data_IF_568889926260
#
_entry.id   IF_568889926260
#
_cell.length_a   1.000
_cell.length_b   1.000
_cell.length_c   1.000
_cell.angle_alpha   90.00
_cell.angle_beta   90.00
_cell.angle_gamma   90.00
#
_symmetry.space_group_name_H-M   'P 1'
#
loop_
_entity.id
_entity.type
_entity.pdbx_description
1 polymer ?
#
# COMPACT_ATOMS: atom_id res chain seq x y z
N UNK A 1 -7.52 9.42 24.52
CA UNK A 1 -7.06 9.11 23.73
C UNK A 1 -7.40 8.13 23.73
N UNK A 2 -7.11 6.70 22.07
CA UNK A 2 -7.63 5.47 21.60
C UNK A 2 -6.38 4.76 21.91
N UNK A 3 -6.99 3.33 22.46
CA UNK A 3 -5.75 2.60 23.55
C UNK A 3 -5.71 1.38 21.44
N UNK A 4 -4.32 2.17 21.31
CA UNK A 4 -3.41 1.39 19.62
C UNK A 4 -3.56 -0.26 20.23
N UNK A 5 -3.52 -0.65 21.54
CA UNK A 5 -3.06 -2.05 21.24
C UNK A 5 -2.01 -3.08 21.07
N UNK A 6 -1.00 -1.99 21.70
CA UNK A 6 0.43 -2.65 21.81
C UNK A 6 0.75 -3.86 22.09
N UNK A 7 0.32 -3.73 23.67
CA UNK A 7 0.58 -5.00 24.33
C UNK A 7 -0.56 -6.05 24.17
N UNK A 8 -0.74 -6.18 23.14
CA UNK A 8 -1.43 -7.84 22.94
C UNK A 8 -1.13 -9.13 22.74
N UNK A 9 -1.63 -9.99 23.31
CA UNK A 9 -1.27 -11.76 23.54
C UNK A 9 -0.36 -12.21 22.25
N UNK A 10 0.48 -12.96 21.79
CA UNK A 10 0.79 -13.03 20.76
C UNK A 10 -0.01 -14.05 19.37
N UNK A 11 -0.99 -14.98 20.57
CA UNK A 11 -2.03 -15.07 19.24
C UNK A 11 -3.02 -14.12 18.91
N UNK A 12 -3.20 -13.21 19.28
CA UNK A 12 -4.13 -12.24 18.97
C UNK A 12 -3.51 -11.34 17.29
N UNK A 13 -2.19 -11.17 18.06
CA UNK A 13 -1.56 -10.16 16.37
C UNK A 13 -1.35 -11.18 15.73
N UNK A 14 -1.38 -12.72 15.67
CA UNK A 14 -1.00 -14.15 14.65
C UNK A 14 -2.34 -13.90 14.01
N UNK A 15 -3.90 -13.66 14.69
CA UNK A 15 -4.60 -13.93 14.31
C UNK A 15 -5.16 -13.06 13.20
N UNK A 16 -5.21 -11.65 13.64
CA UNK A 16 -5.06 -10.42 12.52
C UNK A 16 -4.34 -10.66 11.19
N UNK A 17 -2.93 -10.87 11.56
CA UNK A 17 -1.72 -10.88 10.26
C UNK A 17 -2.38 -12.05 9.74
N UNK A 18 -2.95 -13.40 10.22
CA UNK A 18 -3.85 -14.18 9.48
C UNK A 18 -5.15 -13.70 8.41
N UNK A 19 -5.71 -12.85 9.36
CA UNK A 19 -7.52 -12.57 8.54
C UNK A 19 -6.53 -11.30 7.61
N UNK A 20 -5.66 -10.15 7.58
CA UNK A 20 -4.93 -9.99 6.68
C UNK A 20 -5.13 -10.65 5.27
N UNK A 21 -3.79 -11.80 5.24
CA UNK A 21 -3.77 -12.47 4.60
C UNK A 21 -5.20 -13.13 3.32
N UNK A 22 -6.02 -13.45 4.55
CA UNK A 22 -7.58 -13.83 3.76
C UNK A 22 -8.10 -13.17 3.15
N UNK A 23 -7.91 -11.73 3.67
CA UNK A 23 -8.71 -10.48 2.59
C UNK A 23 -7.90 -9.94 1.40
N UNK A 24 -6.58 -10.66 1.46
CA UNK A 24 -5.81 -10.76 -0.18
C UNK A 24 -6.17 -11.63 -0.84
N UNK A 25 -6.19 -12.91 -0.09
CA UNK A 25 -6.47 -14.07 -0.99
C UNK A 25 -7.92 -13.96 -1.66
N UNK A 26 -8.61 -13.35 -0.90
CA UNK A 26 -10.10 -13.13 -1.81
C UNK A 26 -10.16 -11.90 -2.37
N UNK A 27 -9.36 -10.79 -2.52
CA UNK A 27 -8.84 -9.74 -3.45
C UNK A 27 -8.38 -10.19 -4.39
N UNK A 28 -7.45 -10.57 -4.45
CA UNK A 28 -6.38 -11.98 -5.59
C UNK A 28 -7.48 -13.06 -6.18
N UNK A 29 -8.30 -13.67 -5.55
CA UNK A 29 -9.30 -14.56 -5.78
C UNK A 29 -10.31 -13.91 -7.09
N UNK A 30 -10.93 -12.69 -6.55
CA UNK A 30 -11.75 -11.83 -7.43
C UNK A 30 -11.44 -11.28 -8.40
N UNK A 31 -10.28 -10.98 -8.53
CA UNK A 31 -9.01 -10.26 -9.58
C UNK A 31 -9.56 -11.50 -10.61
N UNK A 32 -8.61 -13.12 -10.32
CA UNK A 32 -8.65 -14.09 -11.28
C UNK A 32 -9.95 -14.32 -12.05
N UNK A 33 -10.84 -14.15 -11.21
CA UNK A 33 -12.53 -14.10 -11.82
C UNK A 33 -12.73 -13.34 -12.86
N UNK A 34 -12.21 -12.08 -12.87
CA UNK A 34 -12.73 -10.85 -13.26
C UNK A 34 -11.54 -11.06 -14.43
N UNK A 35 -10.22 -11.54 -14.21
CA UNK A 35 -9.38 -11.98 -15.55
C UNK A 35 -9.49 -12.96 -16.17
N UNK A 36 -9.89 -14.39 -16.14
CA UNK A 36 -10.97 -15.33 -16.59
C UNK A 36 -12.40 -14.83 -17.39
N UNK A 37 -13.03 -14.32 -16.65
CA UNK A 37 -14.38 -13.83 -17.66
C UNK A 37 -14.47 -12.41 -18.10
N UNK A 38 -13.28 -11.61 -18.10
CA UNK A 38 -13.33 -10.47 -19.25
C UNK A 38 -12.16 -9.93 -18.89
N UNK A 39 -10.96 -10.88 -19.10
CA UNK A 39 -9.86 -10.25 -19.54
C UNK A 39 -9.27 -8.97 -19.24
N UNK A 40 -10.19 -8.78 -18.08
CA UNK A 40 -9.44 -7.20 -17.35
C UNK A 40 -9.03 -7.22 -15.79
N UNK A 41 -7.70 -6.42 -15.67
CA UNK A 41 -7.10 -6.44 -14.34
C UNK A 41 -7.27 -5.29 -13.44
N UNK A 42 -7.14 -5.40 -12.10
CA UNK A 42 -7.13 -3.98 -11.58
C UNK A 42 -6.57 -2.82 -11.55
N UNK A 43 -6.89 -2.13 -12.62
CA UNK A 43 -5.77 -1.06 -12.87
C UNK A 43 -6.94 0.18 -12.55
N UNK A 44 -6.34 1.06 -11.71
CA UNK A 44 -6.72 2.62 -11.31
C UNK A 44 -5.69 3.46 -11.79
N UNK A 45 -5.47 4.50 -12.99
CA UNK A 45 -4.72 5.08 -13.48
C UNK A 45 -3.13 4.26 -13.61
N UNK A 46 -2.68 4.74 -12.83
CA UNK A 46 -0.93 4.20 -12.62
C UNK A 46 -0.80 3.18 -11.53
N UNK A 47 -2.15 2.71 -10.71
CA UNK A 47 -1.57 1.78 -10.21
C UNK A 47 -2.39 0.57 -10.77
N UNK A 48 -1.48 -0.98 -10.94
CA UNK A 48 -2.02 -1.94 -11.13
C UNK A 48 -2.07 -3.20 -10.08
N UNK A 49 -2.89 -3.89 -10.12
CA UNK A 49 -3.12 -5.08 -9.58
C UNK A 49 -3.39 -6.31 -10.68
N UNK A 50 -2.29 -6.69 -10.99
CA UNK A 50 -2.06 -8.14 -11.83
C UNK A 50 -2.12 -9.65 -11.29
N UNK A 51 -2.38 -10.58 -12.21
CA UNK A 51 -2.04 -12.32 -11.58
C UNK A 51 -0.35 -12.06 -11.67
N UNK A 52 0.02 -12.65 -10.55
CA UNK A 52 1.31 -12.72 -10.05
C UNK A 52 1.49 -14.29 -10.28
N UNK A 53 2.42 -14.96 -11.01
CA UNK A 53 3.07 -16.32 -11.18
C UNK A 53 3.40 -16.56 -9.65
N UNK A 54 3.04 -17.48 -9.19
CA UNK A 54 3.16 -18.54 -7.99
C UNK A 54 4.71 -18.16 -7.10
N UNK A 55 5.54 -18.70 -8.48
CA UNK A 55 6.95 -18.12 -8.01
C UNK A 55 7.63 -16.37 -7.30
N UNK A 56 6.63 -15.74 -7.71
CA UNK A 56 7.27 -14.23 -7.53
C UNK A 56 6.59 -13.68 -6.13
N UNK A 57 5.72 -14.43 -5.61
CA UNK A 57 4.67 -14.35 -4.45
C UNK A 57 6.01 -14.30 -3.17
N UNK A 58 6.72 -14.89 -3.80
CA UNK A 58 8.42 -15.19 -2.49
C UNK A 58 8.58 -13.64 -2.18
N UNK A 59 8.58 -13.22 -3.71
CA UNK A 59 9.00 -11.70 -3.15
C UNK A 59 8.73 -10.69 -2.34
N UNK A 60 6.96 -10.77 -2.64
CA UNK A 60 5.35 -10.07 -2.31
C UNK A 60 5.69 -10.26 -0.55
N UNK A 61 5.91 -11.22 -0.21
CA UNK A 61 5.91 -11.68 1.14
C UNK A 61 7.17 -10.97 2.08
N UNK A 62 8.63 -11.03 1.87
CA UNK A 62 9.34 -10.43 2.15
C UNK A 62 9.84 -8.62 2.12
N UNK A 63 8.99 -8.13 1.21
CA UNK A 63 8.55 -6.94 1.12
C UNK A 63 7.81 -6.50 2.06
N UNK A 64 6.74 -7.65 1.75
CA UNK A 64 5.64 -6.86 2.66
C UNK A 64 5.91 -6.93 4.02
N UNK A 65 6.94 -7.90 5.01
CA UNK A 65 7.49 -7.80 6.06
C UNK A 65 8.43 -6.79 6.33
N UNK A 66 9.24 -5.96 5.08
CA UNK A 66 9.95 -5.28 5.14
C UNK A 66 8.74 -3.74 5.62
N UNK A 67 8.00 -3.54 4.77
CA UNK A 67 7.15 -2.68 4.86
C UNK A 67 6.35 -2.87 6.02
N UNK A 68 5.65 -3.81 6.92
CA UNK A 68 5.32 -4.14 7.23
C UNK A 68 4.91 -2.54 8.74
N UNK A 69 6.78 -2.65 9.59
CA UNK A 69 6.44 -1.57 10.68
C UNK A 69 6.49 0.04 10.62
N UNK A 70 6.89 0.29 8.95
CA UNK A 70 6.97 1.25 8.96
C UNK A 70 4.75 1.97 8.49
N UNK A 71 4.10 0.69 8.19
CA UNK A 71 2.96 0.71 7.96
C UNK A 71 1.89 0.38 9.47
N UNK A 72 3.21 0.26 10.57
CA UNK A 72 2.56 -0.17 11.64
C UNK A 72 2.30 1.33 12.78
N UNK A 73 3.82 1.74 12.62
CA UNK A 73 3.84 3.09 12.80
C UNK A 73 2.86 4.49 12.19
N UNK A 74 2.35 4.17 10.81
CA UNK A 74 1.45 5.02 10.26
C UNK A 74 0.09 4.35 10.66
N UNK A 75 -0.49 3.47 10.90
CA UNK A 75 -1.40 3.10 11.53
C UNK A 75 -1.74 3.48 13.12
N UNK A 76 -0.43 3.29 13.71
CA UNK A 76 -0.19 4.11 15.33
C UNK A 76 -0.44 5.58 15.31
N UNK A 77 0.01 6.56 14.45
CA UNK A 77 -0.09 7.83 14.62
C UNK A 77 -1.42 8.33 14.54
N UNK A 78 -1.83 7.59 12.78
CA UNK A 78 -3.20 7.83 12.32
C UNK A 78 -4.37 7.92 13.09
N UNK A 79 -4.20 5.97 14.22
CA UNK A 79 -5.44 6.11 15.03
C UNK A 79 -5.23 6.57 16.31
N UNK A 80 -4.16 7.44 16.66
CA UNK A 80 -3.91 7.94 18.26
C UNK A 80 -4.42 9.39 18.12
N UNK A 81 -4.70 9.63 17.08
CA UNK A 81 -5.45 11.31 17.15
C UNK A 81 -6.65 11.20 16.63
N UNK A 82 -7.57 10.08 17.27
CA UNK A 82 -9.21 9.96 16.54
C UNK A 82 -9.62 11.34 17.72
N UNK A 83 -10.64 11.95 16.95
CA UNK A 83 -11.87 13.10 17.23
C UNK A 83 -12.78 12.23 17.75
N UNK A 84 -13.46 13.09 18.87
CA UNK A 84 -14.41 12.66 19.36
C UNK A 84 -15.81 13.19 19.50
N UNK A 85 -15.07 14.76 18.66
CA UNK A 85 -16.26 15.38 18.85
C UNK A 85 -17.20 15.96 17.37
N UNK A 86 -16.67 15.50 16.43
CA UNK A 86 -17.27 15.37 14.97
C UNK A 86 -17.89 14.31 14.27
N UNK A 87 -18.46 14.42 13.47
CA UNK A 87 -19.16 13.09 12.99
C UNK A 87 -17.93 11.95 12.57
N UNK A 88 -18.01 10.76 12.95
CA UNK A 88 -17.29 9.51 12.77
C UNK A 88 -16.49 9.26 11.00
N UNK A 89 -17.06 9.96 10.01
CA UNK A 89 -16.87 9.97 9.03
C UNK A 89 -16.22 11.13 8.17
N UNK A 90 -16.48 12.54 9.31
CA UNK A 90 -15.82 13.68 8.74
C UNK A 90 -14.32 13.44 9.35
N UNK A 91 -14.13 12.75 10.60
CA UNK A 91 -12.49 12.93 11.30
C UNK A 91 -12.13 11.98 10.29
N UNK A 92 -12.25 10.84 9.54
CA UNK A 92 -11.84 9.67 8.37
C UNK A 92 -11.25 10.53 7.60
N UNK A 93 -12.36 11.53 6.77
CA UNK A 93 -11.93 12.03 5.92
C UNK A 93 -10.71 13.14 5.93
N UNK A 94 -11.19 14.08 6.92
CA UNK A 94 -9.94 15.15 7.22
C UNK A 94 -8.78 14.37 7.44
N UNK A 95 -8.53 13.17 8.64
CA UNK A 95 -7.43 12.08 8.23
C UNK A 95 -6.99 11.85 7.15
N UNK A 96 -7.90 10.89 6.25
CA UNK A 96 -7.56 10.85 5.13
C UNK A 96 -6.23 12.08 4.55
N UNK A 97 -7.33 13.37 3.84
CA UNK A 97 -7.08 13.76 2.92
C UNK A 97 -5.55 14.53 3.98
N UNK A 98 -5.44 15.16 5.10
CA UNK A 98 -4.48 15.66 5.75
C UNK A 98 -2.94 14.73 5.80
N UNK A 99 -3.32 13.43 6.03
CA UNK A 99 -1.97 12.84 6.14
C UNK A 99 -1.88 12.02 4.85
N UNK A 100 -2.31 12.56 3.50
CA UNK A 100 -1.97 12.27 2.22
C UNK A 100 -1.70 13.36 1.46
N UNK A 101 -2.32 14.62 2.08
CA UNK A 101 -1.71 16.28 1.69
C UNK A 101 0.01 16.16 1.02
N UNK A 102 0.94 15.66 1.68
CA UNK A 102 2.34 15.68 1.71
C UNK A 102 2.84 15.24 -0.02
N UNK A 103 1.91 14.13 -0.54
CA UNK A 103 1.65 13.24 -1.78
C UNK A 103 1.57 14.31 -2.63
N UNK A 104 0.17 15.17 -2.40
CA UNK A 104 -0.30 15.86 -3.53
C UNK A 104 0.32 17.09 -3.59
N UNK A 105 0.94 17.46 -2.73
CA UNK A 105 1.89 18.91 -2.79
C UNK A 105 3.19 18.39 -3.86
N UNK A 106 3.97 17.84 -3.51
CA UNK A 106 5.07 17.38 -3.90
C UNK A 106 4.62 16.85 -5.32
N UNK A 107 3.45 16.41 -5.82
CA UNK A 107 2.74 16.36 -7.12
C UNK A 107 2.51 17.46 -7.80
N UNK A 108 2.14 18.50 -7.47
CA UNK A 108 1.61 20.20 -7.75
C UNK A 108 3.25 20.56 -7.80
N UNK A 109 4.20 20.77 -7.21
CA UNK A 109 4.92 21.42 -7.08
C UNK A 109 5.76 20.95 -8.32
N UNK A 110 5.94 19.37 -8.63
CA UNK A 110 6.38 19.04 -9.97
C UNK A 110 5.98 19.30 -11.27
N UNK A 111 4.91 19.10 -11.05
CA UNK A 111 3.58 19.87 -12.36
C UNK A 111 3.80 22.00 -12.30
N UNK A 112 3.81 22.71 -11.76
CA UNK A 112 4.20 23.46 -11.83
C UNK A 112 5.58 24.22 -11.98
N UNK A 113 6.74 23.44 -11.64
CA UNK A 113 8.41 23.49 -12.16
C UNK A 113 8.06 23.39 -13.42
N UNK A 114 7.33 21.83 -14.29
CA UNK A 114 7.70 21.73 -15.24
C UNK A 114 6.96 22.76 -16.03
N UNK A 115 5.91 23.25 -15.87
CA UNK A 115 5.25 24.17 -16.97
C UNK A 115 6.18 25.48 -16.80
N UNK A 116 6.74 25.49 -15.72
CA UNK A 116 7.58 27.00 -15.56
C UNK A 116 8.84 26.69 -16.77
N UNK A 117 8.97 25.48 -17.14
CA UNK A 117 9.97 25.11 -18.21
C UNK A 117 11.59 24.50 -17.12
N UNK A 118 11.52 23.69 -16.07
CA UNK A 118 12.34 23.45 -15.09
C UNK A 118 12.71 22.16 -16.04
N UNK A 119 14.07 21.97 -16.71
CA UNK A 119 14.80 20.64 -17.47
C UNK A 119 14.69 19.59 -16.28
N UNK A 120 14.71 19.70 -14.61
CA UNK A 120 14.54 18.52 -13.79
C UNK A 120 13.33 18.17 -13.34
N UNK A 121 12.66 17.53 -12.87
CA UNK A 121 11.52 17.28 -11.38
C UNK A 121 12.44 17.25 -10.64
N UNK A 122 11.66 17.86 -9.57
CA UNK A 122 11.91 18.14 -8.21
C UNK A 122 11.96 16.57 -7.17
N UNK A 123 11.05 16.06 -7.28
CA UNK A 123 10.82 14.43 -7.16
C UNK A 123 10.39 13.89 -8.40
N UNK A 124 11.49 12.70 -8.75
CA UNK A 124 11.37 11.54 -9.51
C UNK A 124 9.98 10.42 -9.20
N UNK A 125 8.66 10.69 -9.51
CA UNK A 125 7.51 9.64 -9.60
C UNK A 125 7.32 8.91 -10.30
N UNK A 126 8.54 8.70 -10.87
CA UNK A 126 7.73 7.80 -12.73
C UNK A 126 7.33 6.36 -11.76
N UNK A 127 7.76 5.54 -11.17
CA UNK A 127 7.41 4.48 -10.60
C UNK A 127 5.79 4.55 -9.60
N UNK A 128 5.80 6.03 -8.96
CA UNK A 128 4.94 6.26 -6.98
C UNK A 128 3.84 7.29 -7.82
N UNK A 129 3.83 7.28 -8.98
CA UNK A 129 2.86 8.27 -9.23
C UNK A 129 1.46 7.46 -8.98
N UNK A 130 1.21 6.42 -9.27
CA UNK A 130 -0.17 5.73 -8.86
C UNK A 130 -0.15 6.29 -7.04
N UNK A 131 0.50 6.79 -5.89
CA UNK A 131 0.75 7.23 -4.77
C UNK A 131 -0.45 7.97 -4.41
N UNK A 132 -0.65 8.88 -5.54
CA UNK A 132 -1.49 10.19 -5.42
C UNK A 132 -3.14 9.54 -5.26
N UNK A 133 -3.19 8.23 -5.20
CA UNK A 133 -4.51 7.85 -4.94
C UNK A 133 -4.01 6.43 -3.87
N UNK A 134 -3.17 5.78 -3.98
CA UNK A 134 -2.75 4.93 -3.19
C UNK A 134 -2.28 5.16 -1.49
N UNK A 135 -1.57 6.09 -1.21
CA UNK A 135 -1.36 6.50 -0.04
C UNK A 135 -3.15 7.20 0.62
N UNK A 136 -4.37 7.80 0.13
CA UNK A 136 -5.47 8.02 0.82
C UNK A 136 -5.76 6.48 0.89
N UNK A 137 -5.93 6.01 -0.14
CA UNK A 137 -6.41 4.14 0.17
C UNK A 137 -5.91 3.71 1.00
N UNK A 138 -4.71 3.26 1.69
CA UNK A 138 -4.09 2.82 2.45
C UNK A 138 -4.50 3.37 3.84
N UNK A 139 -4.43 4.98 3.70
CA UNK A 139 -4.82 5.35 5.10
C UNK A 139 -6.20 5.22 5.73
N UNK A 140 -7.47 5.00 4.15
CA UNK A 140 -8.51 5.52 4.51
C UNK A 140 -8.70 3.18 5.10
N UNK A 141 -8.01 2.67 4.38
CA UNK A 141 -8.15 0.97 5.11
C UNK A 141 -7.56 0.75 6.50
N UNK A 142 -6.62 1.37 7.14
CA UNK A 142 -6.07 1.62 8.14
C UNK A 142 -6.76 1.74 9.14
N UNK A 143 -7.82 3.61 8.71
CA UNK A 143 -8.28 3.91 9.74
C UNK A 143 -9.70 2.99 9.91
N UNK A 144 -9.78 2.24 8.80
CA UNK A 144 -11.54 1.29 8.80
C UNK A 144 -11.15 0.24 9.49
N UNK A 145 -10.12 -0.55 9.39
CA UNK A 145 -9.75 -1.76 10.03
C UNK A 145 -9.49 -1.47 11.49
N UNK A 146 -9.08 -0.07 11.90
CA UNK A 146 -9.25 0.39 13.43
C UNK A 146 -10.05 0.55 13.90
N UNK A 147 -11.25 0.85 13.21
CA UNK A 147 -12.45 1.27 13.88
C UNK A 147 -13.26 -0.39 14.43
N UNK A 148 -13.27 -1.26 12.91
CA UNK A 148 -13.37 -2.40 13.33
C UNK A 148 -13.16 -3.24 14.04
N UNK A 149 -12.11 -3.47 14.46
CA UNK A 149 -11.59 -4.32 15.70
C UNK A 149 -10.75 -4.06 16.70
N UNK A 150 -10.25 -2.21 16.54
CA UNK A 150 -9.50 -1.48 17.66
C UNK A 150 -8.67 -2.13 17.61
N UNK A 151 -7.64 -2.56 16.44
CA UNK A 151 -6.79 -3.12 16.18
C UNK A 151 -5.61 -2.28 14.75
N UNK A 152 -4.59 -1.88 15.30
CA UNK A 152 -3.34 -1.88 14.53
C UNK A 152 -2.35 -2.54 13.77
N UNK A 153 -2.60 -3.87 14.20
CA UNK A 153 -1.93 -5.60 13.48
C UNK A 153 -2.72 -5.45 11.93
N UNK A 154 -3.84 -5.14 11.90
CA UNK A 154 -5.08 -5.91 10.86
C UNK A 154 -4.73 -4.87 9.62
N UNK A 155 -4.61 -3.49 10.16
CA UNK A 155 -4.49 -2.52 9.36
C UNK A 155 -3.32 -2.13 8.62
N UNK A 156 -2.26 -2.30 9.19
CA UNK A 156 -0.76 -2.49 9.10
C UNK A 156 -0.57 -3.76 8.11
N UNK A 157 -0.93 -5.40 8.34
CA UNK A 157 -0.41 -6.18 7.78
C UNK A 157 -1.27 -5.81 6.13
N UNK A 158 -2.18 -5.44 6.12
CA UNK A 158 -3.12 -5.63 4.74
C UNK A 158 -2.41 -4.79 3.91
N UNK A 159 -2.41 -3.30 4.43
CA UNK A 159 -1.64 -2.28 3.95
C UNK A 159 -0.45 -2.88 2.87
N UNK A 160 0.67 -3.79 4.18
CA UNK A 160 1.98 -3.76 4.03
C UNK A 160 1.74 -4.99 2.28
N UNK A 161 1.10 -5.54 2.37
CA UNK A 161 0.24 -6.89 1.57
C UNK A 161 0.11 -6.31 -0.02
N UNK A 162 -0.81 -5.20 0.07
CA UNK A 162 -1.83 -4.48 -0.44
C UNK A 162 -0.88 -3.59 -1.74
N UNK A 163 0.43 -2.88 -0.73
CA UNK A 163 1.88 -2.36 -1.22
C UNK A 163 2.32 -2.93 -2.37
N UNK A 164 2.81 -3.51 -1.75
CA UNK A 164 3.76 -5.09 -2.44
C UNK A 164 3.38 -5.62 -3.76
N UNK A 165 2.27 -6.12 -3.53
CA UNK A 165 1.21 -6.61 -4.37
C UNK A 165 1.29 -5.63 -5.42
N UNK A 166 0.47 -4.33 -5.52
CA UNK A 166 0.71 -3.20 -6.33
C UNK A 166 1.69 -3.00 -7.41
N UNK A 167 3.10 -3.44 -6.42
CA UNK A 167 4.61 -2.95 -7.03
C UNK A 167 4.83 -3.93 -7.78
N UNK A 168 4.91 -5.27 -7.41
CA UNK A 168 5.88 -6.50 -7.86
C UNK A 168 5.27 -6.77 -9.41
N UNK A 169 3.73 -6.64 -10.05
CA UNK A 169 3.24 -6.82 -11.25
C UNK A 169 3.90 -5.36 -12.42
N UNK A 170 3.28 -3.86 -11.88
CA UNK A 170 4.27 -3.27 -12.18
C UNK A 170 5.60 -2.67 -12.84
N UNK A 171 6.57 -3.60 -12.02
CA UNK A 171 7.92 -3.78 -12.35
C UNK A 171 8.35 -5.15 -13.06
N UNK A 172 7.35 -5.46 -13.93
CA UNK A 172 7.12 -6.52 -15.38
C UNK A 172 7.21 -8.22 -14.44
N UNK A 173 7.36 -8.10 -13.20
CA UNK A 173 7.19 -9.43 -12.76
C UNK A 173 6.28 -10.45 -13.04
N UNK A 174 4.98 -9.92 -13.49
CA UNK A 174 3.93 -10.10 -14.29
C UNK A 174 4.49 -11.05 -15.38
N UNK A 175 5.32 -10.95 -16.60
CA UNK A 175 5.85 -11.45 -17.45
C UNK A 175 7.12 -12.07 -17.57
N UNK A 176 7.87 -12.60 -18.49
CA UNK A 176 9.04 -13.46 -17.99
C UNK A 176 10.18 -12.17 -18.53
N UNK A 177 9.89 -11.22 -18.88
CA UNK A 177 10.89 -9.96 -19.04
C UNK A 177 11.56 -9.42 -18.40
N UNK A 178 11.17 -9.37 -16.97
CA UNK A 178 12.00 -9.12 -15.32
C UNK A 178 13.14 -10.12 -15.41
N UNK A 179 14.20 -10.90 -15.64
CA UNK A 179 15.03 -10.90 -15.19
C UNK A 179 16.07 -10.04 -13.89
N UNK A 180 15.34 -10.42 -13.11
CA UNK A 180 15.97 -9.73 -11.47
C UNK A 180 17.14 -9.75 -11.65
N UNK A 181 18.61 -8.61 -11.77
CA UNK A 181 19.52 -8.69 -11.43
C UNK A 181 19.93 -9.34 -10.35
N UNK A 182 20.82 -10.40 -10.27
CA UNK A 182 21.63 -10.95 -9.40
C UNK A 182 22.67 -10.32 -8.65
N UNK A 183 22.43 -10.60 -7.33
CA UNK A 183 23.81 -10.23 -6.94
C UNK A 183 24.86 -10.16 -7.11
N UNK A 184 25.45 -10.81 -8.12
CA UNK A 184 26.47 -11.01 -8.86
C UNK A 184 26.95 -10.07 -10.13
N UNK A 185 25.25 -10.10 -10.26
CA UNK A 185 25.10 -9.21 -11.70
C UNK A 185 25.32 -7.91 -11.43
N UNK A 186 24.56 -7.44 -10.18
CA UNK A 186 24.85 -5.86 -9.16
C UNK A 186 26.22 -5.73 -9.01
N UNK A 187 26.88 -6.43 -8.01
CA UNK A 187 28.03 -6.33 -7.65
C UNK A 187 28.98 -6.14 -8.75
N UNK A 188 29.02 -7.19 -10.10
CA UNK A 188 30.43 -7.37 -10.97
C UNK A 188 29.79 -6.43 -12.08
N UNK A 189 28.32 -5.80 -12.04
CA UNK A 189 28.01 -4.78 -13.07
C UNK A 189 28.04 -5.57 -14.77
N UNK A 190 27.72 -7.22 -14.61
CA UNK A 190 27.09 -7.86 -15.55
C UNK A 190 25.84 -8.95 -15.46
#
# INVERSE_FOLDING_TARGET
MASLNFNQKVPAIIKNIFLSIILVTIAYASLMVLEYLFNEDYRFWMASFQEMRAEHWSKVWIHALFMFPSFLLIGASVNYSVRTDIPEWKDTLITVVMNSLGVWLLCAINFILLKAGATSIFSDFKLTYGFVFFVPLTLYLTRKCYKITHNIWLGAALCSLMLTWALFPSQGYHSFSYMGQTWIGNFFNI
#
